data_IF_830835004319
#
_entry.id   IF_830835004319
#
_cell.length_a   1.000
_cell.length_b   1.000
_cell.length_c   1.000
_cell.angle_alpha   90.00
_cell.angle_beta   90.00
_cell.angle_gamma   90.00
#
_symmetry.space_group_name_H-M   'P 1'
#
loop_
_entity.id
_entity.type
_entity.pdbx_description
1 polymer ?
#
# COMPACT_ATOMS: atom_id res chain seq x y z
N UNK A 1 -6.86 -8.41 41.51
CA UNK A 1 -8.20 -8.83 40.85
C UNK A 1 -8.10 -9.09 39.22
N UNK A 2 -7.91 -9.42 38.45
CA UNK A 2 -7.31 -10.28 37.41
C UNK A 2 -8.55 -9.57 36.42
N UNK A 3 -8.51 -9.03 35.47
CA UNK A 3 -9.68 -8.16 34.43
C UNK A 3 -9.47 -9.13 33.07
N UNK A 4 -9.75 -9.82 32.17
CA UNK A 4 -10.07 -10.05 31.17
C UNK A 4 -10.68 -9.33 30.16
N UNK A 5 -9.69 -8.88 29.16
CA UNK A 5 -10.06 -8.03 27.67
C UNK A 5 -10.23 -8.87 26.33
N UNK A 6 -11.38 -8.19 25.96
CA UNK A 6 -11.22 -8.67 24.61
C UNK A 6 -11.02 -8.08 23.84
N UNK A 7 -10.33 -7.92 23.20
CA UNK A 7 -9.95 -7.17 21.56
C UNK A 7 -10.08 -7.72 20.46
N UNK A 8 -10.67 -7.22 19.55
CA UNK A 8 -10.37 -7.32 17.89
C UNK A 8 -9.09 -7.46 17.64
N UNK A 9 -8.67 -8.19 17.26
CA UNK A 9 -7.04 -8.68 16.51
C UNK A 9 -7.35 -8.67 14.95
N UNK A 10 -6.86 -7.85 14.02
CA UNK A 10 -6.58 -7.86 12.69
C UNK A 10 -5.11 -8.69 12.25
N UNK A 11 -5.46 -9.40 11.45
CA UNK A 11 -4.44 -10.14 10.41
C UNK A 11 -3.15 -8.52 10.12
N UNK A 12 -2.18 -9.05 9.70
CA UNK A 12 -0.84 -8.18 9.05
C UNK A 12 -1.54 -7.80 7.18
N UNK A 13 -1.50 -6.66 6.74
CA UNK A 13 -1.26 -6.40 5.52
C UNK A 13 -0.15 -7.07 5.34
N UNK A 14 -0.47 -7.41 3.74
CA UNK A 14 0.73 -8.16 2.89
C UNK A 14 0.34 -7.38 1.67
N UNK A 15 1.29 -7.28 0.94
CA UNK A 15 1.63 -6.48 -0.22
C UNK A 15 2.77 -6.16 -0.99
N UNK A 16 2.50 -6.18 -2.56
CA UNK A 16 3.62 -5.96 -3.09
C UNK A 16 4.31 -4.60 -3.56
N UNK A 17 5.42 -4.88 -4.24
CA UNK A 17 6.09 -3.09 -4.66
C UNK A 17 5.16 -3.42 -6.09
N UNK A 18 4.25 -3.09 -6.64
CA UNK A 18 3.67 -2.51 -7.92
C UNK A 18 4.39 -1.51 -9.07
N UNK A 19 5.35 -1.67 -9.79
CA UNK A 19 5.15 -0.67 -10.87
C UNK A 19 4.31 -0.03 -11.49
N UNK A 20 3.68 0.91 -11.23
CA UNK A 20 2.70 1.57 -12.08
C UNK A 20 3.36 2.88 -13.02
N UNK A 21 2.78 2.81 -14.02
CA UNK A 21 2.97 4.36 -14.73
C UNK A 21 2.06 5.07 -14.69
N UNK A 22 2.12 6.72 -14.12
CA UNK A 22 1.77 7.53 -13.97
C UNK A 22 2.10 8.50 -14.51
N UNK A 23 1.08 9.06 -15.57
CA UNK A 23 1.08 10.44 -16.60
C UNK A 23 2.04 11.39 -15.39
N UNK A 24 2.75 12.00 -16.12
CA UNK A 24 3.27 13.30 -15.01
C UNK A 24 2.26 14.67 -15.24
N UNK A 25 1.65 14.85 -16.46
CA UNK A 25 0.51 15.25 -16.58
C UNK A 25 1.48 16.44 -17.50
N UNK A 26 3.33 16.40 -17.86
CA UNK A 26 3.56 17.10 -18.99
C UNK A 26 4.10 16.23 -20.13
N UNK A 27 3.52 16.99 -21.08
CA UNK A 27 3.54 16.61 -22.61
C UNK A 27 4.85 17.29 -23.03
N UNK A 28 5.88 16.63 -24.17
CA UNK A 28 7.20 16.57 -24.74
C UNK A 28 6.33 16.70 -26.10
N UNK A 29 6.74 17.64 -26.56
CA UNK A 29 6.94 18.19 -28.02
C UNK A 29 8.09 17.06 -28.17
N UNK A 30 7.70 15.97 -29.30
CA UNK A 30 8.62 15.57 -29.64
C UNK A 30 8.65 15.48 -31.31
N UNK A 31 9.94 15.23 -32.09
CA UNK A 31 9.77 15.25 -33.64
C UNK A 31 8.72 14.41 -34.50
N UNK A 32 7.60 14.03 -33.87
CA UNK A 32 6.88 12.92 -34.71
C UNK A 32 5.47 13.93 -33.03
N UNK A 33 4.85 14.99 -32.54
CA UNK A 33 4.27 14.91 -31.84
C UNK A 33 3.67 14.69 -30.64
N UNK A 34 2.94 15.46 -30.12
CA UNK A 34 2.66 15.53 -28.46
C UNK A 34 2.97 14.43 -27.96
N UNK A 35 3.70 13.84 -27.08
CA UNK A 35 3.94 13.09 -26.13
C UNK A 35 3.74 12.90 -24.93
N UNK A 36 2.47 12.56 -23.73
CA UNK A 36 2.90 12.56 -22.43
C UNK A 36 3.83 11.72 -21.92
N UNK A 37 4.74 12.33 -20.83
CA UNK A 37 5.41 11.59 -19.92
C UNK A 37 4.95 11.16 -19.18
N UNK A 38 5.29 9.24 -18.90
CA UNK A 38 4.82 8.76 -18.21
C UNK A 38 6.20 8.55 -17.22
N UNK A 39 5.51 8.45 -16.06
CA UNK A 39 6.68 8.16 -14.92
C UNK A 39 6.28 6.71 -14.29
N UNK A 40 7.71 6.05 -14.05
CA UNK A 40 7.87 4.66 -13.10
C UNK A 40 7.65 5.03 -12.14
N UNK A 41 6.15 4.99 -10.74
CA UNK A 41 6.49 4.72 -9.86
C UNK A 41 6.17 3.48 -8.98
N UNK A 42 7.09 2.98 -7.92
CA UNK A 42 6.68 1.92 -7.67
C UNK A 42 6.09 2.47 -5.96
N UNK A 43 4.67 1.65 -6.22
CA UNK A 43 3.55 1.79 -5.07
C UNK A 43 3.79 0.70 -4.38
N UNK A 44 3.67 0.57 -3.14
CA UNK A 44 3.01 -0.75 -2.10
C UNK A 44 1.88 -0.80 -2.52
N UNK A 45 0.96 -1.77 -2.90
CA UNK A 45 -0.06 -2.32 -3.04
C UNK A 45 -0.69 -3.75 -1.88
N UNK A 46 -1.31 -3.41 -1.18
CA UNK A 46 -1.75 -4.62 -0.13
C UNK A 46 -2.38 -5.33 -1.18
N UNK A 47 -1.73 -6.91 -1.57
CA UNK A 47 -2.34 -7.91 -2.06
C UNK A 47 -3.45 -8.90 -1.43
N UNK A 48 -3.60 -8.65 0.40
CA UNK A 48 -3.88 -9.33 0.88
C UNK A 48 -3.76 -9.14 3.03
N UNK A 49 -3.98 -10.43 3.43
CA UNK A 49 -3.93 -10.35 5.10
C UNK A 49 -2.89 -11.76 5.02
N UNK A 50 -1.80 -11.47 6.09
CA UNK A 50 -1.13 -12.25 6.73
C UNK A 50 -2.24 -13.73 7.05
N UNK A 51 -1.80 -14.60 7.49
CA UNK A 51 -2.59 -16.03 7.79
C UNK A 51 -1.35 -16.28 9.25
N UNK A 52 -0.69 -15.70 9.40
CA UNK A 52 0.51 -15.99 10.71
C UNK A 52 0.35 -15.18 11.40
N UNK A 53 0.27 -13.43 11.06
CA UNK A 53 0.73 -12.55 11.57
C UNK A 53 -0.39 -11.91 12.27
N UNK A 54 -0.65 -11.18 13.44
CA UNK A 54 -1.45 -10.59 13.55
C UNK A 54 -0.88 -8.79 13.85
N UNK A 55 -1.45 -7.67 12.83
CA UNK A 55 -1.13 -6.36 13.30
C UNK A 55 -0.75 -6.14 14.63
N UNK A 56 0.42 -5.98 15.44
CA UNK A 56 0.40 -5.72 16.59
C UNK A 56 0.45 -3.99 16.67
N UNK A 57 0.66 -3.53 16.26
CA UNK A 57 1.09 -1.96 15.92
C UNK A 57 -0.07 -1.25 15.57
N UNK A 58 -1.12 -2.02 15.25
CA UNK A 58 -2.52 -1.65 15.43
C UNK A 58 -3.20 -2.13 16.39
N UNK A 59 -3.15 -3.53 17.10
CA UNK A 59 -3.67 -3.76 17.85
C UNK A 59 -3.22 -3.05 19.39
N UNK A 60 -1.94 -2.82 20.15
CA UNK A 60 -1.28 -1.99 20.41
C UNK A 60 -2.10 -0.58 20.76
N UNK A 61 -2.60 0.00 19.81
CA UNK A 61 -3.27 1.33 19.71
C UNK A 61 -5.42 1.11 20.23
N UNK A 62 -5.61 -0.38 20.12
CA UNK A 62 -6.99 -0.44 20.42
C UNK A 62 -6.41 -1.00 21.47
N UNK A 63 -6.21 -1.12 22.67
CA UNK A 63 -6.15 -1.55 23.76
C UNK A 63 -5.30 -0.56 24.56
#
# INVERSE_FOLDING_TARGET
MNKIVYVKAYFKPVGEEVTVKVPTGEIKQGFFGEKEVMRKETRWQQTGWSDCQIDGERLSKDV
#
